data_IF_692181497124
#
_entry.id   IF_692181497124
#
_cell.length_a   1.000
_cell.length_b   1.000
_cell.length_c   1.000
_cell.angle_alpha   90.00
_cell.angle_beta   90.00
_cell.angle_gamma   90.00
#
_symmetry.space_group_name_H-M   'P 1'
#
loop_
_entity.id
_entity.type
_entity.pdbx_description
1 polymer ?
#
# COMPACT_ATOMS: atom_id res chain seq x y z
N UNK A 1 12.76 -1.12 -16.68
CA UNK A 1 13.55 -0.23 -15.57
C UNK A 1 13.26 -0.29 -14.03
N UNK A 2 14.09 -0.74 -13.31
CA UNK A 2 13.82 -1.70 -11.85
C UNK A 2 13.39 -0.17 -10.63
N UNK A 3 14.23 0.90 -11.42
CA UNK A 3 13.92 1.83 -10.56
C UNK A 3 11.97 2.73 -10.36
N UNK A 4 11.41 1.91 -11.00
CA UNK A 4 10.11 2.19 -11.16
C UNK A 4 8.94 1.64 -10.81
N UNK A 5 9.15 0.25 -10.56
CA UNK A 5 8.08 -0.75 -10.13
C UNK A 5 8.15 -0.10 -8.70
N UNK A 6 6.50 -0.30 -8.56
CA UNK A 6 5.61 0.00 -7.22
C UNK A 6 5.11 -1.38 -6.87
N UNK A 7 5.83 -2.32 -7.47
CA UNK A 7 5.81 -3.74 -6.55
C UNK A 7 7.00 -3.90 -5.46
N UNK A 8 7.03 -4.32 -4.55
CA UNK A 8 7.99 -5.01 -3.61
C UNK A 8 8.81 -6.04 -3.87
N UNK A 9 8.48 -7.00 -4.62
CA UNK A 9 9.29 -8.13 -5.30
C UNK A 9 9.67 -7.81 -6.88
N UNK A 10 9.62 -7.05 -7.31
CA UNK A 10 9.65 -6.76 -9.19
C UNK A 10 10.49 -7.71 -9.58
N UNK A 11 11.56 -7.78 -8.78
CA UNK A 11 12.49 -9.07 -8.96
C UNK A 11 12.76 -10.55 -9.17
N UNK A 12 11.98 -10.67 -8.33
CA UNK A 12 10.93 -11.83 -8.46
C UNK A 12 10.59 -12.81 -10.23
N UNK A 13 10.84 -13.56 -10.25
CA UNK A 13 10.75 -14.26 -11.61
C UNK A 13 9.37 -15.13 -11.79
N UNK A 14 8.21 -15.12 -12.57
CA UNK A 14 7.35 -15.11 -12.21
C UNK A 14 7.09 -16.25 -13.57
N UNK A 15 6.47 -17.19 -13.74
CA UNK A 15 6.73 -18.12 -15.18
C UNK A 15 4.76 -18.02 -14.99
N UNK A 16 4.00 -17.47 -14.86
CA UNK A 16 2.46 -16.46 -15.06
C UNK A 16 2.72 -15.31 -14.67
N UNK A 17 2.04 -14.98 -15.61
CA UNK A 17 1.90 -13.18 -14.64
C UNK A 17 0.38 -12.73 -15.18
N UNK A 18 -0.41 -12.35 -14.26
CA UNK A 18 -1.89 -11.48 -14.74
C UNK A 18 -1.65 -10.01 -15.12
N UNK A 19 -1.91 -9.34 -15.78
CA UNK A 19 -2.20 -7.82 -15.86
C UNK A 19 -3.46 -7.48 -15.05
N UNK A 20 -3.61 -6.55 -13.99
CA UNK A 20 -5.03 -6.04 -13.43
C UNK A 20 -4.79 -4.42 -13.60
N UNK A 21 -6.12 -3.61 -14.01
CA UNK A 21 -5.46 -2.30 -13.76
C UNK A 21 -6.67 -1.41 -12.22
N UNK A 22 -7.61 -2.59 -12.24
CA UNK A 22 -8.20 -1.60 -10.63
C UNK A 22 -8.47 -2.79 -9.75
N UNK A 23 -8.50 -2.30 -8.17
CA UNK A 23 -8.28 -3.38 -7.40
C UNK A 23 -9.77 -3.83 -6.78
N UNK A 24 -10.58 -3.78 -7.72
CA UNK A 24 -12.22 -4.21 -7.45
C UNK A 24 -11.88 -6.08 -8.36
N UNK A 25 -11.30 -5.46 -10.06
CA UNK A 25 -10.68 -6.74 -10.59
C UNK A 25 -10.22 -7.47 -9.89
N UNK A 26 -8.94 -7.39 -9.21
CA UNK A 26 -8.14 -7.93 -8.39
C UNK A 26 -8.62 -8.82 -7.57
N UNK A 27 -9.44 -8.18 -6.68
CA UNK A 27 -10.11 -8.73 -5.51
C UNK A 27 -10.93 -10.21 -5.83
N UNK A 28 -11.70 -9.95 -7.18
CA UNK A 28 -12.60 -10.64 -7.68
C UNK A 28 -11.85 -11.98 -7.83
N UNK A 29 -11.07 -11.59 -8.71
CA UNK A 29 -9.67 -12.75 -8.95
C UNK A 29 -9.28 -13.66 -7.52
N UNK A 30 -8.67 -12.82 -6.54
CA UNK A 30 -8.34 -13.59 -5.81
C UNK A 30 -9.54 -14.31 -4.67
N UNK A 31 -10.72 -13.80 -4.53
CA UNK A 31 -11.67 -14.50 -3.96
C UNK A 31 -12.10 -15.56 -4.87
N UNK A 32 -12.17 -15.41 -6.09
CA UNK A 32 -12.41 -16.87 -6.95
C UNK A 32 -11.31 -17.69 -6.94
N UNK A 33 -9.94 -17.47 -6.44
CA UNK A 33 -8.86 -18.62 -6.52
C UNK A 33 -8.08 -19.02 -5.28
N UNK A 34 -8.92 -18.51 -4.05
CA UNK A 34 -8.21 -18.36 -3.01
C UNK A 34 -6.92 -17.90 -3.00
N UNK A 35 -6.79 -17.13 -3.60
CA UNK A 35 -5.33 -16.34 -3.58
C UNK A 35 -5.01 -15.19 -2.95
N UNK A 36 -3.95 -14.70 -2.55
CA UNK A 36 -3.33 -13.54 -2.11
C UNK A 36 -2.47 -12.41 -2.67
N UNK A 37 -2.33 -11.75 -2.48
CA UNK A 37 -1.18 -10.62 -3.06
C UNK A 37 -0.72 -10.14 -1.94
N UNK A 38 0.60 -9.50 -2.20
CA UNK A 38 1.66 -8.65 -1.43
C UNK A 38 1.00 -6.73 -1.67
N UNK A 39 0.81 -6.45 -0.91
CA UNK A 39 -0.12 -4.85 -0.58
C UNK A 39 0.94 -4.22 0.72
N UNK A 40 0.54 -2.57 1.11
CA UNK A 40 0.79 -2.00 1.67
C UNK A 40 0.05 -2.62 2.92
N UNK A 41 -0.74 -3.10 3.03
CA UNK A 41 -1.50 -3.25 4.31
C UNK A 41 -2.61 -2.46 4.40
N UNK A 42 -2.97 -1.68 4.10
CA UNK A 42 -3.74 -0.43 4.15
C UNK A 42 -5.12 -0.66 3.48
N UNK A 43 -5.85 -2.03 4.33
CA UNK A 43 -7.56 -2.32 3.70
C UNK A 43 -8.38 -1.74 4.80
N UNK A 44 -9.83 -0.86 4.30
CA UNK A 44 -10.70 -0.60 5.41
C UNK A 44 -11.70 -1.82 5.17
N UNK A 45 -11.68 -2.09 6.99
CA UNK A 45 -13.38 -3.75 6.72
C UNK A 45 -14.44 -2.86 6.19
N UNK A 46 -14.63 -1.71 6.79
CA UNK A 46 -15.85 -1.30 6.14
C UNK A 46 -16.36 -1.25 4.71
N UNK A 47 -15.36 -0.76 3.95
CA UNK A 47 -15.65 -0.77 2.56
C UNK A 47 -15.20 -1.85 1.56
N UNK A 48 -14.50 -3.13 2.00
CA UNK A 48 -14.16 -4.23 1.51
C UNK A 48 -14.31 -5.26 2.05
N UNK A 49 -15.33 -5.28 2.86
CA UNK A 49 -15.94 -6.34 3.60
C UNK A 49 -15.03 -7.69 4.38
N UNK A 50 -15.67 -8.60 5.10
CA UNK A 50 -14.87 -9.43 5.84
C UNK A 50 -13.91 -10.55 5.26
N UNK A 51 -13.72 -10.92 3.77
CA UNK A 51 -13.49 -11.61 3.01
C UNK A 51 -11.86 -11.49 2.35
N UNK A 52 -11.63 -10.52 2.82
CA UNK A 52 -10.49 -9.90 2.27
C UNK A 52 -9.86 -9.21 3.79
N UNK A 53 -8.88 -9.64 4.01
CA UNK A 53 -7.89 -9.59 5.48
C UNK A 53 -6.68 -8.88 4.78
N UNK A 54 -5.99 -8.35 5.60
CA UNK A 54 -4.30 -7.73 5.88
C UNK A 54 -4.04 -8.93 6.50
N UNK A 55 -2.57 -9.53 6.50
CA UNK A 55 -1.98 -10.19 7.34
C UNK A 55 -0.44 -9.45 7.02
N UNK A 56 0.34 -9.26 8.34
CA UNK A 56 1.87 -8.95 8.17
C UNK A 56 2.54 -10.40 7.53
N UNK A 57 3.58 -10.02 6.83
CA UNK A 57 4.61 -10.91 6.29
C UNK A 57 5.41 -11.04 7.14
N UNK A 58 6.41 -11.75 7.41
CA UNK A 58 6.81 -13.11 8.49
C UNK A 58 8.55 -12.17 7.88
N UNK A 59 8.83 -12.18 6.78
CA UNK A 59 10.27 -11.57 6.10
C UNK A 59 9.50 -10.06 5.61
N UNK A 60 11.21 -9.38 6.07
CA UNK A 60 11.38 -7.66 5.45
C UNK A 60 10.86 -7.48 4.09
N UNK A 61 10.20 -6.42 4.16
CA UNK A 61 9.84 -5.98 3.54
C UNK A 61 8.93 -4.00 3.75
N UNK A 62 9.98 -3.17 3.82
CA UNK A 62 9.74 -2.18 4.15
C UNK A 62 8.62 -1.35 2.70
N UNK A 63 7.51 -0.90 2.75
CA UNK A 63 7.14 -0.07 1.59
C UNK A 63 6.47 1.06 2.10
N UNK A 64 6.96 1.86 1.37
CA UNK A 64 7.50 3.73 2.09
C UNK A 64 6.27 4.13 1.22
N UNK A 65 5.05 4.85 1.97
CA UNK A 65 3.80 5.34 1.43
C UNK A 65 4.24 7.10 1.04
N UNK A 66 4.01 7.78 0.25
CA UNK A 66 3.97 9.09 0.40
C UNK A 66 3.35 9.72 -0.66
N UNK A 67 3.58 11.10 -0.68
CA UNK A 67 2.86 11.66 -1.53
C UNK A 67 4.14 12.70 -2.27
N UNK A 68 3.92 13.05 -3.90
CA UNK A 68 4.75 13.84 -4.40
C UNK A 68 4.03 15.26 -4.65
N UNK A 69 4.84 16.58 -4.07
CA UNK A 69 4.83 17.98 -4.36
C UNK A 69 5.64 18.94 -5.29
N UNK A 70 5.18 19.51 -5.99
CA UNK A 70 5.86 20.50 -6.54
C UNK A 70 6.67 21.73 -5.96
N UNK A 71 7.74 21.90 -5.62
CA UNK A 71 8.54 22.14 -4.86
C UNK A 71 8.33 23.91 -5.01
N UNK A 72 7.89 24.49 -6.26
CA UNK A 72 7.97 25.71 -7.26
C UNK A 72 6.67 26.33 -6.47
N UNK A 73 5.08 25.49 -5.71
CA UNK A 73 4.73 26.10 -5.73
C UNK A 73 3.97 25.16 -3.69
N UNK A 74 3.57 26.88 -3.73
CA UNK A 74 2.90 26.71 -2.07
C UNK A 74 1.81 25.98 -1.95
N UNK A 75 1.76 25.38 -0.65
CA UNK A 75 0.46 24.28 -0.82
C UNK A 75 -0.60 25.40 -0.50
N UNK A 76 -1.89 24.98 -1.11
CA UNK A 76 -3.07 26.02 -0.68
C UNK A 76 -3.41 25.83 0.55
N UNK A 77 -4.23 26.43 1.42
CA UNK A 77 -4.65 25.73 2.48
C UNK A 77 -5.41 24.60 2.69
N UNK A 78 -6.71 24.29 1.68
CA UNK A 78 -7.13 23.41 1.69
C UNK A 78 -6.03 22.18 1.34
N UNK A 79 -5.41 21.97 0.46
CA UNK A 79 -4.09 21.11 0.56
C UNK A 79 -3.24 20.57 1.85
N UNK A 80 -2.56 21.48 2.31
CA UNK A 80 -2.44 21.87 3.81
C UNK A 80 -3.73 20.68 4.84
N UNK A 81 -4.49 21.31 4.87
CA UNK A 81 -5.69 20.75 5.42
C UNK A 81 -5.70 19.11 5.46
N UNK A 82 -5.85 18.86 3.91
CA UNK A 82 -6.18 18.02 3.20
C UNK A 82 -5.02 16.52 3.68
N UNK A 83 -3.46 17.10 3.73
CA UNK A 83 -2.91 16.12 3.91
C UNK A 83 -2.45 15.77 5.65
N UNK A 84 -3.27 16.70 6.50
CA UNK A 84 -3.37 16.45 7.76
C UNK A 84 -3.91 15.77 8.14
N UNK A 85 -5.52 15.23 7.24
CA UNK A 85 -6.41 14.29 7.59
C UNK A 85 -6.24 13.09 7.04
N UNK A 86 -5.30 13.22 5.76
CA UNK A 86 -4.47 11.85 5.63
C UNK A 86 -3.56 11.46 6.62
N UNK A 87 -3.32 12.23 7.23
CA UNK A 87 -1.77 11.58 8.37
C UNK A 87 -2.61 11.17 9.56
N UNK A 88 -3.33 11.44 9.65
CA UNK A 88 -4.19 11.36 11.40
C UNK A 88 -5.15 9.63 10.59
N UNK A 89 -5.78 9.73 9.50
CA UNK A 89 -6.62 8.22 8.86
C UNK A 89 -5.32 7.13 8.96
N UNK A 90 -4.60 7.52 8.23
CA UNK A 90 -3.38 6.68 7.86
C UNK A 90 -2.57 6.20 9.01
N UNK A 91 -2.33 6.75 10.17
CA UNK A 91 -1.97 6.72 11.48
C UNK A 91 -2.47 5.86 12.39
N UNK A 92 -4.03 5.42 12.07
CA UNK A 92 -4.79 3.89 12.88
C UNK A 92 -4.11 3.03 11.67
N UNK A 93 -3.41 2.96 10.73
CA UNK A 93 -3.39 1.74 10.02
C UNK A 93 -1.57 1.43 10.21
N UNK A 94 -1.65 -0.29 10.55
CA UNK A 94 -0.08 -0.59 10.72
C UNK A 94 0.46 -0.66 11.70
N UNK A 95 0.05 0.05 13.18
CA UNK A 95 0.24 0.30 14.38
C UNK A 95 0.74 -0.84 14.86
N UNK A 96 0.76 -2.45 13.84
CA UNK A 96 0.67 -3.46 15.34
C UNK A 96 2.84 -3.55 14.48
N UNK A 97 3.34 -2.26 13.45
CA UNK A 97 4.07 -2.82 12.73
C UNK A 97 5.39 -2.06 13.43
N UNK A 98 6.21 -2.80 14.19
CA UNK A 98 7.43 -2.11 14.57
C UNK A 98 8.72 -1.44 13.51
N UNK A 99 8.10 -0.52 13.54
CA UNK A 99 9.56 0.29 12.48
C UNK A 99 11.00 -0.02 12.86
N UNK A 100 11.79 -0.07 12.17
CA UNK A 100 13.30 -0.30 12.43
C UNK A 100 13.76 0.85 13.40
N UNK A 101 14.07 0.94 14.26
CA UNK A 101 14.58 2.02 14.95
C UNK A 101 15.31 2.80 13.93
N UNK A 102 15.86 3.62 13.57
CA UNK A 102 16.31 4.81 12.96
C UNK A 102 17.84 4.55 13.84
N UNK A 103 18.65 3.87 13.45
CA UNK A 103 20.14 4.04 13.44
C UNK A 103 20.66 5.67 13.23
N UNK A 104 20.53 6.90 13.72
CA UNK A 104 21.54 7.88 13.46
C UNK A 104 23.38 7.05 13.35
#
# INVERSE_FOLDING_TARGET
SFYFSEEIFSTVVRPKHIRVRDRASLFSLLLGLDGYTVSSGVIDEEVNGENIISVPLAEEGLMHIGYITNNKMHRSRLGQEYIQALEQYVGNYGRHIKLPETKE
#
